data_IF_372301643968
#
_entry.id   IF_372301643968
#
_cell.length_a   1.000
_cell.length_b   1.000
_cell.length_c   1.000
_cell.angle_alpha   90.00
_cell.angle_beta   90.00
_cell.angle_gamma   90.00
#
_symmetry.space_group_name_H-M   'P 1'
#
loop_
_entity.id
_entity.type
_entity.pdbx_description
1 polymer ?
#
# COMPACT_ATOMS: atom_id res chain seq x y z
N UNK A 1 -5.32 -16.64 16.69
CA UNK A 1 -5.14 -15.56 15.78
C UNK A 1 -5.25 -16.04 14.58
N UNK A 2 -5.55 -16.39 13.45
CA UNK A 2 -5.84 -16.55 12.27
C UNK A 2 -7.45 -16.11 11.54
N UNK A 3 -7.02 -14.69 11.15
CA UNK A 3 -8.45 -14.09 10.59
C UNK A 3 -8.00 -13.27 8.90
N UNK A 4 -6.37 -12.29 9.04
CA UNK A 4 -6.49 -11.82 7.92
C UNK A 4 -6.80 -12.41 6.67
N UNK A 5 -5.41 -13.30 6.38
CA UNK A 5 -5.65 -14.15 5.00
C UNK A 5 -7.60 -14.53 5.00
N UNK A 6 -8.02 -14.86 5.25
CA UNK A 6 -9.07 -15.56 5.44
C UNK A 6 -9.77 -14.88 4.47
N UNK A 7 -10.08 -13.72 5.50
CA UNK A 7 -11.12 -12.76 4.92
C UNK A 7 -10.61 -11.79 3.59
N UNK A 8 -9.11 -12.00 3.38
CA UNK A 8 -8.68 -11.54 2.15
C UNK A 8 -9.36 -12.66 1.13
N UNK A 9 -9.20 -14.46 1.31
CA UNK A 9 -9.81 -15.08 0.42
C UNK A 9 -11.35 -15.04 0.41
N UNK A 10 -12.24 -14.94 1.78
CA UNK A 10 -13.66 -14.62 1.36
C UNK A 10 -14.20 -13.61 0.73
N UNK A 11 -13.27 -11.96 0.71
CA UNK A 11 -13.58 -11.52 -0.20
C UNK A 11 -13.66 -11.39 -1.29
N UNK A 12 -12.37 -12.01 -1.68
CA UNK A 12 -12.00 -12.00 -2.81
C UNK A 12 -12.60 -13.00 -3.38
N UNK A 13 -13.44 -13.91 -2.76
CA UNK A 13 -14.73 -15.29 -3.91
C UNK A 13 -16.19 -14.07 -3.86
N UNK A 14 -15.86 -13.36 -3.19
CA UNK A 14 -17.28 -12.73 -2.85
C UNK A 14 -17.39 -11.49 -4.21
N UNK A 15 -16.01 -10.84 -4.75
CA UNK A 15 -15.52 -10.24 -5.89
C UNK A 15 -15.28 -10.77 -7.27
N UNK A 16 -15.44 -12.39 -7.17
CA UNK A 16 -14.96 -13.12 -8.32
C UNK A 16 -16.50 -13.36 -8.95
N UNK A 17 -17.58 -13.03 -8.13
CA UNK A 17 -18.82 -13.16 -8.76
C UNK A 17 -19.42 -12.01 -9.68
N UNK A 18 -18.96 -10.88 -8.88
CA UNK A 18 -18.63 -9.65 -9.02
C UNK A 18 -18.18 -9.30 -10.31
N UNK A 19 -17.19 -9.84 -10.93
CA UNK A 19 -16.48 -9.02 -11.53
C UNK A 19 -16.94 -9.85 -13.53
N UNK A 20 -18.42 -10.41 -13.28
CA UNK A 20 -18.61 -10.63 -14.60
C UNK A 20 -19.49 -9.43 -15.04
N UNK A 21 -19.96 -8.66 -14.09
CA UNK A 21 -20.72 -7.85 -14.23
C UNK A 21 -20.26 -5.62 -14.10
N UNK A 22 -19.45 -5.71 -15.29
CA UNK A 22 -19.02 -4.61 -15.84
C UNK A 22 -18.87 -3.30 -14.69
N UNK A 23 -17.05 -3.50 -14.77
CA UNK A 23 -16.15 -2.05 -14.52
C UNK A 23 -15.35 -2.05 -15.44
N UNK A 24 -14.82 -0.54 -15.20
CA UNK A 24 -13.40 -0.26 -15.77
C UNK A 24 -12.26 -0.65 -15.42
N UNK A 25 -11.34 -0.44 -15.42
CA UNK A 25 -9.70 -1.28 -14.85
C UNK A 25 -9.55 -0.36 -13.49
N UNK A 26 -9.36 0.77 -13.53
CA UNK A 26 -9.62 1.93 -12.06
C UNK A 26 -10.30 1.57 -11.01
N UNK A 27 -11.57 1.21 -11.27
CA UNK A 27 -12.24 0.68 -10.17
C UNK A 27 -12.37 -0.45 -9.39
N UNK A 28 -11.61 -1.61 -10.35
CA UNK A 28 -11.42 -2.73 -9.79
C UNK A 28 -10.16 -3.13 -8.51
N UNK A 29 -9.49 -1.79 -8.85
CA UNK A 29 -7.96 -2.17 -8.26
C UNK A 29 -8.37 -0.81 -7.10
N UNK A 30 -9.24 -0.16 -6.89
CA UNK A 30 -10.22 0.83 -5.66
C UNK A 30 -10.64 -0.29 -4.56
N UNK A 31 -11.34 -1.60 -5.69
CA UNK A 31 -11.87 -2.67 -4.67
C UNK A 31 -11.03 -3.28 -3.73
N UNK A 32 -9.95 -3.98 -4.65
CA UNK A 32 -8.60 -4.00 -4.08
C UNK A 32 -7.72 -3.60 -2.87
N UNK A 33 -7.65 -1.96 -2.93
CA UNK A 33 -7.27 -1.36 -2.04
C UNK A 33 -8.52 -0.91 -0.71
N UNK A 34 -9.57 -1.14 -1.27
CA UNK A 34 -10.69 -0.33 -0.35
C UNK A 34 -10.71 -2.00 1.01
N UNK A 35 -10.48 -3.12 -0.15
CA UNK A 35 -10.53 -4.43 0.93
C UNK A 35 -9.48 -4.79 2.00
N UNK A 36 -7.67 -4.25 0.84
CA UNK A 36 -6.61 -4.11 1.88
C UNK A 36 -6.90 -2.95 3.02
N UNK A 37 -7.49 -1.99 3.02
CA UNK A 37 -7.90 -1.04 4.04
C UNK A 37 -9.19 -1.73 5.33
N UNK A 38 -9.29 -2.59 4.67
CA UNK A 38 -10.49 -3.65 6.27
C UNK A 38 -9.56 -4.22 6.59
N UNK A 39 -8.36 -4.46 6.65
CA UNK A 39 -7.71 -5.46 7.16
C UNK A 39 -6.93 -4.54 8.36
N UNK A 40 -7.18 -4.46 9.87
CA UNK A 40 -6.68 -3.58 10.69
C UNK A 40 -5.50 -3.39 10.99
N UNK A 41 -4.33 -4.21 10.56
CA UNK A 41 -2.93 -3.94 10.47
C UNK A 41 -2.45 -3.24 9.39
N UNK A 42 -2.89 -3.26 8.37
CA UNK A 42 -2.53 -2.51 6.98
C UNK A 42 -3.47 -1.01 6.90
N UNK A 43 -4.83 -0.71 7.68
CA UNK A 43 -5.60 0.86 7.83
C UNK A 43 -4.71 0.98 8.97
N UNK A 44 -4.43 0.44 10.28
CA UNK A 44 -3.28 1.56 10.83
C UNK A 44 -2.07 1.65 10.43
N UNK A 45 -1.31 1.44 9.87
CA UNK A 45 -0.12 1.89 8.98
C UNK A 45 -0.43 2.68 7.99
N UNK A 46 -1.86 2.85 7.14
CA UNK A 46 -1.79 3.72 6.50
C UNK A 46 -2.24 5.06 7.12
N UNK A 47 -3.27 4.32 7.95
CA UNK A 47 -3.48 6.19 8.92
C UNK A 47 -2.41 6.72 9.39
N UNK A 48 -1.43 5.76 9.75
CA UNK A 48 0.05 6.81 10.42
C UNK A 48 0.83 7.18 8.78
N UNK A 49 0.31 6.61 8.06
CA UNK A 49 1.48 7.26 6.87
C UNK A 49 0.59 8.65 6.46
N UNK A 50 -0.91 8.91 6.43
CA UNK A 50 -1.38 9.75 6.05
C UNK A 50 -1.31 11.17 7.08
N UNK A 51 -1.05 10.65 8.50
CA UNK A 51 -1.08 11.73 9.96
C UNK A 51 0.27 11.90 9.16
N UNK A 52 1.71 11.28 9.18
CA UNK A 52 3.14 11.83 8.77
C UNK A 52 2.91 12.94 7.67
N UNK A 53 2.59 12.47 6.76
CA UNK A 53 2.55 13.21 5.48
C UNK A 53 1.91 14.60 6.08
N UNK A 54 0.91 15.06 6.65
CA UNK A 54 -0.20 15.37 6.93
C UNK A 54 0.67 16.39 7.65
N UNK A 55 1.19 15.91 8.80
CA UNK A 55 2.21 17.13 9.87
C UNK A 55 3.04 17.78 8.94
N UNK A 56 4.11 16.75 8.31
CA UNK A 56 4.57 17.35 7.43
C UNK A 56 4.40 18.90 6.30
N UNK A 57 3.42 18.50 5.72
CA UNK A 57 2.61 19.75 4.97
C UNK A 57 2.50 20.60 6.22
N UNK A 58 2.43 20.70 7.31
CA UNK A 58 1.85 22.13 8.03
C UNK A 58 3.05 22.59 8.45
N UNK A 59 4.09 22.44 8.39
CA UNK A 59 5.35 23.38 8.49
C UNK A 59 6.24 23.65 7.21
N UNK A 60 6.43 24.93 6.57
CA UNK A 60 7.58 25.59 5.76
C UNK A 60 8.90 25.29 5.99
N UNK A 61 9.26 25.10 7.47
CA UNK A 61 10.84 24.65 7.53
C UNK A 61 10.87 23.01 8.08
N UNK A 62 9.90 22.37 7.81
CA UNK A 62 9.70 21.07 7.93
C UNK A 62 9.82 20.49 6.46
N UNK A 63 8.89 21.12 5.57
CA UNK A 63 9.29 20.88 4.11
C UNK A 63 10.53 21.25 3.16
N UNK A 64 10.90 22.50 3.45
CA UNK A 64 12.66 22.63 3.46
C UNK A 64 13.30 22.12 3.58
N UNK A 65 13.43 21.67 5.03
CA UNK A 65 14.46 20.38 5.90
C UNK A 65 14.57 19.04 4.41
N UNK A 66 12.94 18.50 4.85
CA UNK A 66 12.96 17.53 3.67
C UNK A 66 13.81 17.60 2.40
N UNK A 67 13.06 18.44 1.56
CA UNK A 67 13.39 18.98 0.41
C UNK A 67 15.07 18.96 0.11
N UNK A 68 15.51 19.22 1.50
CA UNK A 68 17.06 19.97 1.29
C UNK A 68 17.65 18.68 1.29
N UNK A 69 17.00 17.50 1.82
CA UNK A 69 17.80 16.43 2.39
C UNK A 69 17.27 14.76 1.25
N UNK A 70 16.49 15.73 0.39
CA UNK A 70 16.10 14.49 -0.31
C UNK A 70 16.27 15.15 -2.04
N UNK A 71 16.69 16.02 -2.35
CA UNK A 71 16.95 17.00 -3.54
C UNK A 71 15.59 16.93 -4.36
N UNK A 72 14.91 18.01 -3.35
CA UNK A 72 13.83 18.33 -4.04
C UNK A 72 12.71 17.87 -3.88
N UNK A 73 12.68 16.56 -2.80
CA UNK A 73 11.28 16.33 -3.09
C UNK A 73 10.54 16.36 -1.82
N UNK A 74 9.26 16.45 -1.89
CA UNK A 74 8.02 16.40 -0.94
C UNK A 74 7.76 15.30 -0.77
N UNK A 75 6.86 15.20 0.36
CA UNK A 75 5.83 14.56 0.94
C UNK A 75 4.79 14.29 0.01
N UNK A 76 3.75 13.29 -0.42
CA UNK A 76 2.55 13.70 -1.03
C UNK A 76 1.27 13.09 -0.43
N UNK A 77 0.34 13.77 -0.23
CA UNK A 77 -0.91 13.12 0.30
C UNK A 77 -1.73 12.42 -1.00
N UNK A 78 -2.58 11.01 -0.46
CA UNK A 78 -3.56 10.64 -1.17
C UNK A 78 -4.57 10.85 -1.35
N UNK A 79 -5.29 11.01 -2.50
CA UNK A 79 -7.15 10.61 -2.26
C UNK A 79 -7.28 9.40 -2.29
N UNK A 80 -7.77 9.09 -1.07
CA UNK A 80 -8.40 7.44 -0.63
C UNK A 80 -9.49 7.20 -1.21
N UNK A 81 -10.23 7.57 -2.65
CA UNK A 81 -10.97 7.42 -3.29
C UNK A 81 -10.09 6.85 -5.04
N UNK A 82 -8.97 6.54 -5.03
CA UNK A 82 -8.22 7.01 -6.10
C UNK A 82 -6.88 5.98 -5.53
N UNK A 83 -6.69 4.70 -5.62
CA UNK A 83 -5.46 3.64 -5.32
C UNK A 83 -4.11 4.16 -5.68
N UNK A 84 -4.50 4.49 -7.06
CA UNK A 84 -3.08 5.43 -8.05
C UNK A 84 -2.50 6.36 -6.88
N UNK A 85 -3.42 7.62 -6.24
CA UNK A 85 -2.40 7.98 -5.32
C UNK A 85 -2.31 7.59 -4.52
N UNK A 86 -3.47 6.55 -3.29
CA UNK A 86 -2.49 6.04 -2.26
C UNK A 86 -1.06 5.00 -2.56
N UNK A 87 -1.11 4.47 -3.77
CA UNK A 87 -0.11 4.04 -3.88
C UNK A 87 1.08 5.11 -4.34
N UNK A 88 0.88 5.96 -4.70
CA UNK A 88 1.98 7.07 -5.03
C UNK A 88 2.87 8.04 -3.69
N UNK A 89 1.70 8.18 -3.30
CA UNK A 89 1.90 8.65 -1.80
C UNK A 89 3.13 7.61 -0.92
N UNK A 90 2.20 6.39 -0.96
CA UNK A 90 2.96 4.72 -0.12
C UNK A 90 4.73 4.74 -1.25
N UNK A 91 4.18 4.99 -2.54
CA UNK A 91 6.09 4.83 -2.68
C UNK A 91 6.91 6.30 -2.32
N UNK A 92 6.44 7.21 -2.21
CA UNK A 92 6.78 8.83 -2.26
C UNK A 92 7.78 8.17 -0.78
N UNK A 93 6.94 8.06 0.41
CA UNK A 93 7.09 7.73 1.64
C UNK A 93 8.42 6.60 1.69
N UNK A 94 8.29 5.46 1.17
CA UNK A 94 9.39 4.58 0.81
C UNK A 94 10.74 5.15 0.51
N UNK A 95 10.65 5.89 -0.72
CA UNK A 95 11.11 6.55 -1.16
C UNK A 95 12.66 7.29 -0.14
N UNK A 96 11.70 8.12 0.50
CA UNK A 96 12.54 8.92 0.99
C UNK A 96 12.47 8.62 3.08
N UNK A 97 12.15 7.55 2.92
CA UNK A 97 11.86 6.94 4.69
C UNK A 97 13.61 7.45 5.14
N UNK A 98 14.67 7.51 5.29
CA UNK A 98 15.50 8.10 5.65
C UNK A 98 15.59 9.38 5.93
N UNK A 99 15.03 9.94 5.25
CA UNK A 99 14.84 11.87 5.33
C UNK A 99 13.94 11.87 6.73
N UNK A 100 12.30 11.18 6.10
CA UNK A 100 11.42 11.13 6.71
C UNK A 100 11.87 10.70 8.58
N UNK A 101 12.36 9.42 8.89
CA UNK A 101 13.09 9.44 10.05
C UNK A 101 14.20 10.08 10.71
N UNK A 102 14.93 11.13 10.03
CA UNK A 102 16.22 11.38 10.83
C UNK A 102 14.85 13.04 11.06
N UNK A 103 14.11 13.45 10.39
CA UNK A 103 13.46 14.51 10.67
C UNK A 103 12.50 14.36 11.66
N UNK A 104 11.62 13.08 11.81
CA UNK A 104 10.91 12.95 13.20
C UNK A 104 11.62 12.82 14.60
N UNK A 105 12.28 11.81 14.25
CA UNK A 105 13.52 10.84 15.44
C UNK A 105 14.63 11.91 15.87
N UNK A 106 15.34 12.27 15.16
CA UNK A 106 16.27 12.71 15.14
C UNK A 106 16.21 14.82 15.67
N UNK A 107 15.94 15.07 14.63
CA UNK A 107 15.88 16.62 14.86
C UNK A 107 14.51 17.02 15.62
N UNK A 108 13.20 16.10 15.67
CA UNK A 108 12.27 16.30 15.94
C UNK A 108 11.05 17.61 15.30
N UNK A 109 11.75 17.63 14.69
CA UNK A 109 10.84 18.80 13.63
C UNK A 109 8.95 19.13 13.69
N UNK A 110 8.71 17.37 13.43
CA UNK A 110 7.43 17.16 13.40
C UNK A 110 6.92 16.09 14.71
N UNK A 111 5.72 16.55 15.34
CA UNK A 111 5.42 15.83 16.59
C UNK A 111 4.18 15.02 16.23
N UNK A 112 5.04 13.99 15.83
CA UNK A 112 4.36 12.43 14.95
C UNK A 112 4.90 11.24 15.68
N UNK A 113 4.51 10.05 15.88
CA UNK A 113 5.64 9.17 15.90
C UNK A 113 5.98 8.60 14.44
N UNK A 114 7.54 8.59 14.65
CA UNK A 114 7.81 7.45 13.21
C UNK A 114 6.85 6.13 13.48
N UNK A 115 6.49 5.46 11.65
CA UNK A 115 6.31 4.23 11.59
C UNK A 115 7.18 3.26 12.62
N UNK A 116 7.12 2.26 13.13
CA UNK A 116 7.91 0.67 13.58
C UNK A 116 8.79 0.05 12.50
N UNK A 117 9.35 -0.26 12.85
CA UNK A 117 10.11 -1.13 11.84
C UNK A 117 9.22 -2.44 11.05
N UNK A 118 8.51 -2.58 11.93
CA UNK A 118 7.68 -3.79 11.24
C UNK A 118 6.39 -3.49 10.36
N UNK A 119 6.09 -1.75 10.71
CA UNK A 119 5.47 -0.76 10.62
C UNK A 119 5.70 -0.59 8.87
N UNK A 120 6.84 -0.58 8.79
CA UNK A 120 7.53 -0.08 7.66
C UNK A 120 7.69 -1.52 6.88
N UNK A 121 8.00 -2.35 6.81
CA UNK A 121 7.96 -3.75 6.20
C UNK A 121 6.73 -4.02 6.10
N UNK A 122 5.27 -3.39 6.46
CA UNK A 122 4.10 -3.35 5.77
C UNK A 122 3.79 -2.46 4.60
N UNK A 123 4.47 -1.82 4.87
CA UNK A 123 4.57 -0.25 3.76
C UNK A 123 5.49 -0.54 2.55
N UNK A 124 6.47 -1.31 2.44
CA UNK A 124 6.91 -1.87 1.36
C UNK A 124 6.35 -2.93 0.85
N UNK A 125 5.86 -3.88 1.57
CA UNK A 125 4.69 -5.11 1.44
C UNK A 125 3.83 -4.54 0.08
N UNK A 126 3.04 -3.37 1.17
CA UNK A 126 1.62 -2.58 0.16
C UNK A 126 2.44 -1.91 -1.59
N UNK A 127 3.76 -1.29 -1.25
CA UNK A 127 4.22 -1.02 -2.42
C UNK A 127 4.52 -1.81 -3.25
N UNK A 128 5.18 -2.61 -3.03
CA UNK A 128 5.13 -4.06 -3.78
C UNK A 128 4.14 -4.68 -4.35
N UNK A 129 3.05 -4.72 -4.00
CA UNK A 129 1.90 -5.33 -3.92
C UNK A 129 1.28 -4.59 -4.66
N UNK A 130 0.45 -3.17 -4.95
CA UNK A 130 0.09 -2.06 -5.63
C UNK A 130 0.86 -1.64 -6.91
N UNK A 131 2.15 -2.18 -6.87
CA UNK A 131 3.04 -1.80 -8.10
C UNK A 131 3.05 -2.91 -8.76
N UNK A 132 2.57 -4.12 -8.58
CA UNK A 132 2.17 -5.13 -9.76
C UNK A 132 1.15 -4.64 -10.44
N UNK A 133 0.39 -4.28 -10.22
CA UNK A 133 -0.86 -3.54 -10.79
C UNK A 133 -1.00 -2.46 -11.55
N UNK A 134 0.02 -1.28 -10.91
CA UNK A 134 0.46 -0.13 -11.52
C UNK A 134 0.89 -1.06 -12.80
N UNK A 135 2.10 -1.79 -12.76
CA UNK A 135 2.52 -2.70 -14.15
C UNK A 135 1.90 -2.83 -15.50
N UNK A 136 0.74 -4.04 -14.85
CA UNK A 136 -0.11 -4.38 -15.77
C UNK A 136 -1.08 -3.41 -16.02
N UNK A 137 -1.44 -2.81 -15.47
CA UNK A 137 -2.37 -1.33 -15.81
C UNK A 137 -1.72 -0.68 -17.03
N UNK A 138 -0.19 -0.68 -17.06
CA UNK A 138 0.79 0.28 -17.84
C UNK A 138 0.87 -0.60 -19.32
N UNK A 139 0.67 -2.45 -19.11
CA UNK A 139 0.91 -3.03 -20.32
C UNK A 139 -0.34 -2.77 -20.98
N UNK A 140 -1.47 -3.16 -20.42
CA UNK A 140 -3.05 -3.16 -20.66
C UNK A 140 -3.42 -1.67 -21.40
N UNK A 141 -2.86 -0.63 -20.73
CA UNK A 141 -3.24 0.59 -21.38
C UNK A 141 -2.29 1.24 -22.91
N UNK A 142 -1.40 -0.07 -23.06
CA UNK A 142 -0.98 0.27 -24.43
C UNK A 142 -1.11 -1.01 -25.38
N UNK A 143 -1.57 -1.90 -25.06
CA UNK A 143 -2.54 -2.95 -25.68
C UNK A 143 -3.98 -2.42 -26.52
N UNK A 144 -5.10 -1.56 -26.00
CA UNK A 144 -5.52 -0.92 -26.34
C UNK A 144 -6.81 -2.20 -26.39
N UNK A 145 -7.05 -3.29 -25.54
CA UNK A 145 -8.18 -4.25 -25.58
C UNK A 145 -8.43 -4.05 -24.18
N UNK A 146 -9.64 -5.14 -24.35
CA UNK A 146 -10.88 -5.54 -22.96
C UNK A 146 -10.31 -6.63 -22.67
N UNK A 147 -9.77 -6.32 -20.89
CA UNK A 147 -8.79 -7.22 -20.67
C UNK A 147 -9.06 -7.89 -19.02
N UNK A 148 -10.33 -8.00 -18.89
CA UNK A 148 -10.39 -8.64 -17.14
C UNK A 148 -10.31 -9.94 -17.20
N UNK A 149 -10.42 -11.23 -18.43
CA UNK A 149 -9.73 -12.25 -17.99
C UNK A 149 -8.53 -12.57 -18.43
N UNK A 150 -7.41 -11.36 -18.54
CA UNK A 150 -6.04 -11.09 -18.31
C UNK A 150 -5.22 -10.81 -16.64
N UNK A 151 -6.49 -10.40 -15.78
CA UNK A 151 -5.88 -9.50 -15.17
C UNK A 151 -6.39 -11.07 -13.89
N UNK A 152 -6.95 -12.02 -14.42
CA UNK A 152 -7.26 -12.93 -13.50
C UNK A 152 -5.82 -13.91 -12.75
N UNK A 153 -5.19 -14.17 -13.91
CA UNK A 153 -3.98 -15.43 -13.53
C UNK A 153 -3.08 -14.21 -12.30
N UNK A 154 -3.30 -13.11 -12.63
CA UNK A 154 -2.54 -12.11 -11.86
C UNK A 154 -2.52 -11.88 -10.37
N UNK A 155 -3.93 -12.28 -10.23
CA UNK A 155 -4.89 -12.15 -8.93
C UNK A 155 -4.67 -13.39 -8.52
N UNK A 156 -4.84 -14.38 -9.18
CA UNK A 156 -4.37 -15.60 -8.41
C UNK A 156 -2.73 -15.78 -8.01
N UNK A 157 -1.76 -15.42 -8.60
CA UNK A 157 -0.34 -15.38 -8.26
C UNK A 157 -0.18 -14.47 -6.86
N UNK A 158 -1.20 -13.66 -7.09
CA UNK A 158 -1.17 -12.52 -5.96
C UNK A 158 -1.76 -13.55 -4.61
N UNK A 159 -2.46 -14.03 -4.54
CA UNK A 159 -3.47 -15.07 -3.67
C UNK A 159 -2.39 -15.94 -2.84
N UNK A 160 -1.41 -16.58 -4.22
CA UNK A 160 -0.53 -17.45 -3.73
C UNK A 160 0.42 -16.81 -2.43
N UNK A 161 1.07 -15.70 -3.24
CA UNK A 161 1.96 -14.69 -2.30
C UNK A 161 1.46 -14.57 -1.10
N UNK A 162 0.41 -14.11 -1.31
CA UNK A 162 -0.47 -13.74 0.21
C UNK A 162 -0.36 -14.69 0.96
N UNK A 163 -0.47 -15.95 0.59
CA UNK A 163 -0.99 -17.25 1.87
C UNK A 163 0.68 -17.70 1.95
N UNK A 164 1.25 -17.50 1.16
CA UNK A 164 2.69 -17.43 1.59
C UNK A 164 3.82 -16.87 2.50
N UNK A 165 3.31 -15.39 2.54
CA UNK A 165 3.22 -14.86 3.36
C UNK A 165 2.84 -14.89 4.84
N UNK A 166 1.92 -15.49 4.88
CA UNK A 166 1.00 -15.83 5.88
C UNK A 166 1.64 -17.06 6.64
N UNK A 167 2.41 -17.85 5.98
CA UNK A 167 3.06 -19.16 6.42
C UNK A 167 4.29 -18.59 7.11
N UNK A 168 4.80 -17.13 6.74
CA UNK A 168 6.53 -17.00 7.32
C UNK A 168 5.78 -15.82 8.49
N UNK A 169 4.96 -15.57 8.55
CA UNK A 169 4.36 -14.29 9.81
C UNK A 169 3.76 -15.25 10.74
N UNK A 170 3.84 -16.85 10.60
CA UNK A 170 3.46 -17.51 11.81
C UNK A 170 4.91 -18.20 12.10
N UNK A 171 5.52 -17.98 13.47
CA UNK A 171 6.98 -18.63 13.66
C UNK A 171 6.31 -19.53 15.02
N UNK A 172 6.49 -20.85 14.55
CA UNK A 172 6.23 -21.57 15.28
C UNK A 172 4.64 -22.97 15.36
N UNK A 173 4.91 -23.71 14.18
CA UNK A 173 4.35 -24.89 14.47
C UNK A 173 5.09 -26.14 13.63
N UNK A 174 6.54 -26.03 13.92
CA UNK A 174 7.46 -27.42 13.87
C UNK A 174 7.88 -28.12 15.25
N UNK A 175 6.98 -28.45 16.56
CA UNK A 175 6.67 -29.52 17.11
C UNK A 175 5.75 -29.71 18.13
N UNK A 176 5.38 -30.67 17.61
CA UNK A 176 4.25 -31.69 17.84
C UNK A 176 3.88 -32.46 17.21
#
# INVERSE_FOLDING_TARGET
MTDNASNMIAAFKMYDKKLEECVTEEDELQLVVKLFEKSPPIKDVMAKVRAIVNSFGHSHTTVAALMARTGGLKLISDNTTRWSSTLLMAERMVKIQAAVETIIVVEQLVKVPNLSQSEWLVLKGIVKFLGKFKLIKARMQAEKVSTIHKIIPHLKDILAHLSHMKTLAEPGLLWN
#
